data_IF_874167079937
#
_entry.id   IF_874167079937
#
_cell.length_a   1.000
_cell.length_b   1.000
_cell.length_c   1.000
_cell.angle_alpha   90.00
_cell.angle_beta   90.00
_cell.angle_gamma   90.00
#
_symmetry.space_group_name_H-M   'P 1'
#
loop_
_entity.id
_entity.type
_entity.pdbx_description
1 polymer ?
#
# COMPACT_ATOMS: atom_id res chain seq x y z
N UNK A 1 -8.72 -9.67 6.90
CA UNK A 1 -7.36 -9.35 7.86
C UNK A 1 -6.35 -10.79 8.05
N UNK A 2 -6.96 -11.55 8.31
CA UNK A 2 -5.67 -13.16 8.46
C UNK A 2 -4.38 -13.07 7.42
N UNK A 3 -4.93 -12.97 6.69
CA UNK A 3 -3.59 -13.03 5.18
C UNK A 3 -2.97 -11.97 5.23
N UNK A 4 -3.47 -10.63 5.57
CA UNK A 4 -2.77 -9.70 5.76
C UNK A 4 -1.61 -9.90 7.18
N UNK A 5 -2.48 -9.76 8.08
CA UNK A 5 -1.13 -10.07 9.68
C UNK A 5 -0.17 -11.27 9.05
N UNK A 6 -0.88 -12.59 8.59
CA UNK A 6 0.00 -13.56 7.79
C UNK A 6 1.26 -13.02 7.55
N UNK A 7 1.26 -11.92 6.37
CA UNK A 7 2.10 -11.14 5.46
C UNK A 7 2.90 -10.62 5.79
N UNK A 8 2.39 -9.81 7.14
CA UNK A 8 3.13 -8.55 7.72
C UNK A 8 4.00 -9.67 9.27
N UNK A 9 3.60 -10.62 9.23
CA UNK A 9 4.88 -10.84 10.34
C UNK A 9 4.20 -10.51 11.87
N UNK A 10 3.37 -9.85 11.82
CA UNK A 10 3.48 -9.36 13.69
C UNK A 10 2.00 -8.73 13.76
N UNK A 11 1.73 -9.01 15.19
CA UNK A 11 0.65 -8.09 15.20
C UNK A 11 0.40 -6.37 15.62
N UNK A 12 -0.72 -5.72 14.96
CA UNK A 12 -0.04 -4.40 14.81
C UNK A 12 -0.43 -4.01 16.42
N UNK A 13 0.50 -3.04 16.96
CA UNK A 13 0.30 -2.07 18.18
C UNK A 13 -1.31 -1.52 17.92
N UNK A 14 -1.87 -0.76 17.18
CA UNK A 14 -2.72 -0.17 17.10
C UNK A 14 -4.08 -0.36 15.22
N UNK A 15 -4.82 -0.48 15.82
CA UNK A 15 -5.81 -0.84 14.38
C UNK A 15 -6.56 0.65 13.85
N UNK A 16 -6.30 0.91 12.53
CA UNK A 16 -7.13 2.05 12.37
C UNK A 16 -7.68 2.18 11.08
N UNK A 17 -9.14 2.27 11.44
CA UNK A 17 -10.10 2.26 10.02
C UNK A 17 -10.92 3.05 10.21
N UNK A 18 -12.05 3.10 8.94
CA UNK A 18 -13.08 4.07 8.82
C UNK A 18 -13.97 3.30 10.21
N UNK A 19 -15.61 3.91 10.15
CA UNK A 19 -16.28 3.92 11.47
C UNK A 19 -17.23 2.57 11.22
N UNK A 20 -16.94 1.51 10.13
CA UNK A 20 -18.00 0.78 9.61
C UNK A 20 -17.99 -0.38 10.71
N UNK A 21 -19.09 -0.69 11.19
CA UNK A 21 -19.23 -1.80 12.49
C UNK A 21 -19.01 -2.94 11.77
N UNK A 22 -18.40 -3.62 10.54
CA UNK A 22 -17.56 -4.87 9.88
C UNK A 22 -16.12 -4.27 10.34
N UNK A 23 -15.56 -3.59 10.36
CA UNK A 23 -14.50 -3.73 11.41
C UNK A 23 -13.94 -3.88 12.55
N UNK A 24 -14.82 -3.15 13.67
CA UNK A 24 -15.24 -3.58 15.17
C UNK A 24 -15.61 -5.24 15.26
N UNK A 25 -16.22 -5.70 14.48
CA UNK A 25 -16.68 -7.11 14.52
C UNK A 25 -15.77 -8.16 13.88
N UNK A 26 -14.96 -7.43 12.97
CA UNK A 26 -13.51 -8.57 12.62
C UNK A 26 -12.28 -8.11 13.43
N UNK A 27 -12.42 -7.29 14.61
CA UNK A 27 -11.53 -6.88 15.14
C UNK A 27 -11.85 -7.89 16.49
N UNK A 28 -12.76 -7.91 16.78
CA UNK A 28 -13.19 -8.79 17.86
C UNK A 28 -12.83 -10.06 17.64
N UNK A 29 -13.19 -10.91 16.39
CA UNK A 29 -12.90 -12.03 15.94
C UNK A 29 -11.36 -12.41 15.53
N UNK A 30 -10.04 -11.32 14.96
CA UNK A 30 -9.35 -11.80 14.64
C UNK A 30 -8.23 -10.87 15.56
N UNK A 31 -8.08 -10.30 15.88
CA UNK A 31 -6.82 -9.41 17.08
C UNK A 31 -7.81 -8.31 18.04
N UNK A 32 -8.54 -9.38 19.40
CA UNK A 32 -9.18 -8.82 20.29
C UNK A 32 -8.46 -8.05 21.01
N UNK A 33 -7.16 -7.96 21.43
CA UNK A 33 -5.94 -7.27 21.96
C UNK A 33 -5.49 -5.74 21.60
N UNK A 34 -5.41 -5.84 19.72
CA UNK A 34 -5.33 -4.59 19.37
C UNK A 34 -6.32 -3.12 19.90
N UNK A 35 -5.55 -2.14 20.32
CA UNK A 35 -6.37 -0.86 19.76
C UNK A 35 -6.77 -0.27 19.02
N UNK A 36 -7.94 -0.18 18.59
CA UNK A 36 -8.80 0.36 17.61
C UNK A 36 -9.28 1.77 17.93
N UNK A 37 -8.94 2.89 17.02
CA UNK A 37 -8.91 4.33 16.16
C UNK A 37 -9.77 4.23 14.98
N UNK A 38 -10.85 4.70 15.39
CA UNK A 38 -11.76 5.45 13.85
C UNK A 38 -11.73 6.84 14.00
N UNK A 39 -11.10 8.01 14.71
CA UNK A 39 -11.83 9.65 14.52
C UNK A 39 -11.35 9.99 13.20
N UNK A 40 -11.71 10.88 12.72
CA UNK A 40 -11.65 11.89 11.27
C UNK A 40 -10.18 11.94 11.47
N UNK A 41 -9.83 11.66 10.06
CA UNK A 41 -8.61 12.05 9.86
C UNK A 41 -7.61 10.74 10.15
N UNK A 42 -7.57 10.31 10.82
CA UNK A 42 -6.42 8.76 10.79
C UNK A 42 -6.31 7.64 9.98
N UNK A 43 -7.76 7.17 9.06
CA UNK A 43 -7.23 6.95 8.03
C UNK A 43 -6.64 7.71 6.98
N UNK A 44 -6.55 8.57 6.89
CA UNK A 44 -6.09 9.39 5.60
C UNK A 44 -4.75 8.71 4.64
N UNK A 45 -3.75 8.35 5.50
CA UNK A 45 -2.57 7.15 4.99
C UNK A 45 -3.51 6.19 4.25
N UNK A 46 -4.21 5.19 4.70
CA UNK A 46 -5.13 4.61 3.67
C UNK A 46 -5.59 4.91 2.65
N UNK A 47 -6.40 6.31 2.86
CA UNK A 47 -6.77 6.32 1.60
C UNK A 47 -5.92 7.35 0.67
N UNK A 48 -5.06 7.93 1.37
CA UNK A 48 -3.91 8.26 0.53
C UNK A 48 -3.02 7.51 -0.42
N UNK A 49 -2.75 6.60 -0.05
CA UNK A 49 -2.53 4.91 -0.73
C UNK A 49 -3.17 4.81 -1.94
N UNK A 50 -4.43 4.77 -1.89
CA UNK A 50 -5.55 4.03 -2.79
C UNK A 50 -5.58 5.21 -4.13
N UNK A 51 -5.14 6.13 -3.71
CA UNK A 51 -4.91 7.57 -4.52
C UNK A 51 -4.49 7.04 -6.23
N UNK A 52 -3.21 6.00 -6.03
CA UNK A 52 -2.39 6.25 -7.09
C UNK A 52 -3.25 5.05 -8.32
N UNK A 53 -3.79 3.74 -7.32
CA UNK A 53 -4.67 2.68 -8.22
C UNK A 53 -5.71 3.40 -8.63
N UNK A 54 -6.81 4.35 -8.00
CA UNK A 54 -8.12 4.58 -8.41
C UNK A 54 -7.58 5.31 -9.51
N UNK A 55 -6.69 6.04 -9.52
CA UNK A 55 -6.65 7.28 -11.07
C UNK A 55 -6.21 6.35 -12.28
N UNK A 56 -5.25 4.84 -11.82
CA UNK A 56 -5.09 4.59 -13.00
C UNK A 56 -6.38 3.58 -13.71
N UNK A 57 -7.26 2.97 -12.53
CA UNK A 57 -8.35 2.34 -13.17
C UNK A 57 -9.18 3.22 -13.87
N UNK A 58 -9.32 4.78 -13.41
CA UNK A 58 -10.48 5.84 -13.97
C UNK A 58 -9.43 5.92 -15.28
N UNK A 59 -7.93 6.04 -15.62
CA UNK A 59 -7.18 5.87 -16.82
C UNK A 59 -8.01 5.04 -17.56
N UNK A 60 -7.58 4.31 -17.29
CA UNK A 60 -7.65 2.45 -18.08
C UNK A 60 -9.20 1.97 -18.32
N UNK A 61 -10.35 3.32 -18.07
CA UNK A 61 -11.77 2.56 -17.67
C UNK A 61 -11.85 1.18 -17.27
N UNK A 62 -11.46 1.11 -15.89
CA UNK A 62 -11.41 0.02 -15.44
C UNK A 62 -10.76 -1.25 -15.85
N UNK A 63 -10.59 -2.42 -15.14
CA UNK A 63 -9.76 -3.79 -15.44
C UNK A 63 -11.04 -4.43 -16.01
N UNK A 64 -10.35 -5.31 -17.45
CA UNK A 64 -11.81 -6.29 -17.83
C UNK A 64 -12.06 -7.96 -17.16
N UNK A 65 -11.21 -7.75 -15.83
CA UNK A 65 -11.38 -8.79 -15.07
C UNK A 65 -10.96 -8.68 -13.43
N UNK A 66 -11.42 -8.89 -12.48
CA UNK A 66 -10.47 -9.22 -10.89
C UNK A 66 -9.21 -10.21 -10.91
N UNK A 67 -9.12 -10.77 -12.23
CA UNK A 67 -8.06 -11.79 -12.32
C UNK A 67 -6.71 -10.38 -12.49
N UNK A 68 -7.40 -9.56 -13.59
CA UNK A 68 -6.44 -8.91 -14.22
C UNK A 68 -5.77 -7.68 -13.39
N UNK A 69 -7.20 -6.93 -12.28
CA UNK A 69 -7.12 -6.03 -11.31
C UNK A 69 -6.24 -6.60 -10.38
N UNK A 70 -6.06 -7.99 -10.40
CA UNK A 70 -5.51 -8.44 -8.97
C UNK A 70 -3.57 -8.87 -9.22
N UNK A 71 -3.76 -9.19 -10.39
CA UNK A 71 -1.97 -9.46 -11.39
C UNK A 71 -1.53 -7.71 -11.29
N UNK A 72 -2.44 -6.67 -11.37
CA UNK A 72 -2.21 -5.47 -11.18
C UNK A 72 -1.44 -4.71 -9.92
N UNK A 73 -2.44 -4.93 -8.85
CA UNK A 73 -2.15 -4.53 -7.86
C UNK A 73 -1.09 -5.76 -6.70
N UNK A 74 -1.15 -6.60 -7.48
CA UNK A 74 -0.01 -7.40 -6.61
C UNK A 74 1.23 -6.75 -6.71
N UNK A 75 1.84 -6.04 -7.98
CA UNK A 75 2.76 -5.55 -8.17
C UNK A 75 3.16 -4.13 -8.38
N UNK A 76 1.64 -3.23 -8.34
CA UNK A 76 1.65 -1.88 -8.21
C UNK A 76 2.14 -1.54 -6.56
N UNK A 77 2.05 -1.64 -5.70
CA UNK A 77 2.38 -1.13 -4.53
C UNK A 77 4.29 -1.75 -4.12
N UNK A 78 4.85 -2.59 -4.96
CA UNK A 78 6.28 -2.65 -4.44
C UNK A 78 7.04 -1.70 -5.49
N UNK A 79 5.95 -1.94 -6.62
CA UNK A 79 6.73 -0.91 -7.63
C UNK A 79 6.95 0.84 -6.98
N UNK A 80 5.41 1.08 -6.37
CA UNK A 80 5.47 2.47 -6.10
C UNK A 80 6.06 3.22 -5.24
N UNK A 81 6.68 1.81 -3.87
CA UNK A 81 7.63 2.13 -2.67
C UNK A 81 8.80 2.25 -3.09
N UNK A 82 9.69 1.22 -4.42
CA UNK A 82 10.62 1.09 -4.81
C UNK A 82 11.22 2.54 -5.64
N UNK A 83 10.02 3.39 -5.94
CA UNK A 83 10.53 4.44 -6.69
C UNK A 83 10.06 5.77 -5.97
N UNK A 84 9.84 5.40 -4.72
CA UNK A 84 9.05 6.69 -4.41
C UNK A 84 10.41 7.47 -3.22
N UNK A 85 11.02 8.31 -4.15
CA UNK A 85 12.12 9.27 -3.55
C UNK A 85 11.63 10.50 -3.21
N UNK A 86 11.61 10.97 -2.03
CA UNK A 86 11.01 12.35 -1.99
C UNK A 86 11.81 12.85 -2.74
N UNK A 87 12.19 13.93 -3.71
CA UNK A 87 12.65 14.70 -4.37
C UNK A 87 12.42 16.01 -4.10
N UNK A 88 11.98 16.42 -2.86
CA UNK A 88 11.75 17.89 -2.21
C UNK A 88 12.80 18.39 -0.79
N UNK A 89 13.62 16.86 -0.77
CA UNK A 89 14.06 16.97 0.45
C UNK A 89 15.37 16.72 0.02
N UNK A 90 16.02 16.42 -1.58
CA UNK A 90 17.30 15.70 -1.26
C UNK A 90 17.95 16.46 -2.37
N UNK A 91 19.31 16.52 -2.48
CA UNK A 91 20.01 17.23 -3.66
C UNK A 91 19.69 16.57 -4.84
N UNK A 92 19.71 17.02 -6.52
CA UNK A 92 19.63 16.25 -7.56
C UNK A 92 20.91 14.94 -7.69
N UNK A 93 21.96 15.10 -7.33
CA UNK A 93 22.81 14.11 -7.72
C UNK A 93 22.74 12.76 -6.65
N UNK A 94 22.22 13.24 -5.13
CA UNK A 94 21.45 11.92 -4.28
C UNK A 94 19.92 11.16 -4.67
N UNK A 95 19.30 12.31 -5.56
CA UNK A 95 17.95 11.22 -6.24
C UNK A 95 18.60 10.87 -7.42
N UNK A 96 19.30 11.30 -8.49
CA UNK A 96 19.79 10.25 -9.45
C UNK A 96 20.43 8.80 -9.08
N UNK A 97 21.25 8.85 -7.91
CA UNK A 97 21.90 7.82 -7.17
C UNK A 97 20.53 6.48 -6.93
N UNK A 98 19.67 7.73 -6.09
CA UNK A 98 18.74 6.48 -5.07
C UNK A 98 17.66 5.93 -6.30
N UNK A 99 17.92 6.53 -7.76
CA UNK A 99 16.57 6.14 -8.91
C UNK A 99 17.57 5.27 -9.61
N UNK A 100 18.85 5.11 -9.57
CA UNK A 100 19.92 4.62 -10.28
C UNK A 100 19.72 3.00 -9.71
N UNK A 101 19.80 3.27 -8.23
CA UNK A 101 19.79 2.11 -6.87
C UNK A 101 18.55 1.40 -7.64
N UNK A 102 17.35 2.35 -7.21
CA UNK A 102 16.16 1.69 -7.57
C UNK A 102 15.66 0.65 -8.82
N UNK A 103 16.05 1.09 -9.82
CA UNK A 103 16.15 0.97 -11.87
C UNK A 103 16.54 -0.49 -11.60
N UNK A 104 18.51 -0.60 -11.07
CA UNK A 104 19.02 -1.79 -10.66
C UNK A 104 18.30 -3.02 -10.41
N UNK A 105 17.75 -2.55 -9.00
CA UNK A 105 16.73 -3.58 -7.83
C UNK A 105 15.74 -3.66 -8.83
N UNK A 106 15.00 -2.80 -9.18
CA UNK A 106 13.99 -3.28 -10.51
C UNK A 106 14.14 -4.23 -11.84
N UNK A 107 15.44 -3.94 -12.38
CA UNK A 107 16.05 -5.13 -13.46
C UNK A 107 16.31 -6.58 -12.97
N UNK A 108 16.80 -6.58 -11.44
CA UNK A 108 17.06 -8.15 -10.77
C UNK A 108 15.52 -8.69 -10.80
N UNK A 109 14.51 -8.14 -10.57
CA UNK A 109 12.81 -8.52 -9.84
C UNK A 109 12.51 -8.93 -11.00
N UNK A 110 12.41 -8.30 -11.77
CA UNK A 110 11.65 -7.81 -13.63
C UNK A 110 12.82 -8.77 -14.39
N UNK A 111 13.88 -9.27 -14.23
CA UNK A 111 14.44 -10.41 -15.42
C UNK A 111 14.75 -9.54 -16.42
N UNK A 112 15.28 -8.31 -16.37
CA UNK A 112 15.19 -7.70 -17.45
C UNK A 112 17.06 -7.06 -17.37
#
# INVERSE_FOLDING_TARGET
MRKLLKGQGSTPRVMITDKLRSYDAAKREIMPGVEHRSHKGLNNRAENSHQPIRRRERIMKRFKSSRQLQRFVSIHDPIANLFHVPRHDIPSGHYRELRAAAMQMWRGIAHL
#
